data_IF_813622670001
#
_entry.id   IF_813622670001
#
_cell.length_a   1.000
_cell.length_b   1.000
_cell.length_c   1.000
_cell.angle_alpha   90.00
_cell.angle_beta   90.00
_cell.angle_gamma   90.00
#
_symmetry.space_group_name_H-M   'P 1'
#
loop_
_entity.id
_entity.type
_entity.pdbx_description
1 polymer ?
#
# COMPACT_ATOMS: atom_id res chain seq x y z
N UNK A 1 -34.99 12.09 -33.30
CA UNK A 1 -35.57 12.44 -32.07
C UNK A 1 -34.79 11.32 -30.81
N UNK A 2 -33.54 11.58 -30.39
CA UNK A 2 -32.62 10.81 -29.75
C UNK A 2 -31.95 11.74 -28.86
N UNK A 3 -32.41 13.01 -28.67
CA UNK A 3 -31.55 13.76 -27.45
C UNK A 3 -32.19 13.59 -26.20
N UNK A 4 -33.47 13.47 -26.13
CA UNK A 4 -34.28 13.57 -24.79
C UNK A 4 -33.77 12.43 -24.18
N UNK A 5 -33.58 11.21 -24.78
CA UNK A 5 -33.44 9.84 -23.73
C UNK A 5 -32.14 9.89 -22.66
N UNK A 6 -30.82 10.49 -23.46
CA UNK A 6 -29.82 10.58 -22.23
C UNK A 6 -29.94 11.53 -21.05
N UNK A 7 -30.78 12.68 -21.34
CA UNK A 7 -30.27 13.45 -20.52
C UNK A 7 -31.35 12.98 -19.03
N UNK A 8 -32.80 12.27 -19.72
CA UNK A 8 -33.65 11.71 -18.78
C UNK A 8 -32.65 10.54 -17.57
N UNK A 9 -31.72 9.73 -18.31
CA UNK A 9 -30.98 8.61 -17.30
C UNK A 9 -29.67 9.54 -16.45
N UNK A 10 -29.21 10.67 -16.93
CA UNK A 10 -28.26 11.17 -16.33
C UNK A 10 -28.91 12.31 -15.00
N UNK A 11 -29.79 12.35 -14.98
CA UNK A 11 -30.82 13.03 -13.80
C UNK A 11 -31.53 11.66 -12.99
N UNK A 12 -31.34 10.50 -13.23
CA UNK A 12 -31.99 9.55 -12.99
C UNK A 12 -30.89 9.08 -12.09
N UNK A 13 -29.79 9.07 -12.60
CA UNK A 13 -28.50 8.36 -11.68
C UNK A 13 -28.03 9.24 -10.46
N UNK A 14 -28.04 11.00 -10.83
CA UNK A 14 -27.95 12.22 -10.42
C UNK A 14 -28.86 11.64 -9.11
N UNK A 15 -30.08 11.58 -9.59
CA UNK A 15 -31.19 11.48 -8.80
C UNK A 15 -31.23 10.13 -7.22
N UNK A 16 -30.39 8.95 -7.95
CA UNK A 16 -29.75 8.23 -6.88
C UNK A 16 -29.09 8.28 -6.38
N UNK A 17 -27.84 9.39 -6.65
CA UNK A 17 -26.45 9.26 -6.01
C UNK A 17 -26.89 10.03 -5.04
N UNK A 18 -27.44 10.97 -5.03
CA UNK A 18 -28.58 11.91 -4.18
C UNK A 18 -29.07 11.66 -3.17
N UNK A 19 -29.90 10.12 -3.31
CA UNK A 19 -30.88 9.77 -2.43
C UNK A 19 -30.24 8.45 -1.58
N UNK A 20 -28.52 8.11 -2.03
CA UNK A 20 -27.72 7.32 -1.25
C UNK A 20 -26.83 8.38 -0.22
N UNK A 21 -26.63 9.60 -0.57
CA UNK A 21 -26.03 10.65 -0.15
C UNK A 21 -26.90 10.84 0.94
N UNK A 22 -28.36 10.85 1.33
CA UNK A 22 -29.46 11.77 1.99
C UNK A 22 -30.04 10.65 3.21
N UNK A 23 -29.06 9.57 3.60
CA UNK A 23 -29.27 8.79 4.72
C UNK A 23 -28.62 9.02 5.83
N UNK A 24 -28.86 9.73 6.93
CA UNK A 24 -28.34 10.59 7.82
C UNK A 24 -27.27 8.71 8.86
N UNK A 25 -27.64 7.57 8.47
CA UNK A 25 -27.57 6.61 9.32
C UNK A 25 -25.88 6.29 8.62
N UNK A 26 -25.87 6.13 7.23
CA UNK A 26 -25.13 5.31 6.68
C UNK A 26 -23.59 6.40 6.47
N UNK A 27 -24.38 7.84 6.91
CA UNK A 27 -22.48 8.31 6.89
C UNK A 27 -21.95 8.51 8.31
N UNK A 28 -22.53 7.99 9.55
CA UNK A 28 -22.05 8.26 10.73
C UNK A 28 -21.13 6.62 11.05
N UNK A 29 -21.57 5.82 10.22
CA UNK A 29 -21.28 4.38 10.30
C UNK A 29 -20.26 4.31 9.19
N UNK A 30 -19.90 5.21 8.14
CA UNK A 30 -19.25 5.66 7.56
C UNK A 30 -17.64 6.40 7.32
N UNK A 31 -18.17 6.98 8.78
CA UNK A 31 -17.22 8.26 9.74
C UNK A 31 -16.56 7.17 10.48
N UNK A 32 -17.07 6.60 11.32
CA UNK A 32 -16.11 5.40 12.23
C UNK A 32 -15.53 4.49 12.04
N UNK A 33 -16.07 4.05 10.59
CA UNK A 33 -15.29 3.33 10.00
C UNK A 33 -13.60 4.00 9.40
N UNK A 34 -13.75 5.28 9.21
CA UNK A 34 -12.60 6.17 8.50
C UNK A 34 -11.93 6.30 9.56
N UNK A 35 -12.44 6.73 10.42
CA UNK A 35 -12.00 7.27 11.67
C UNK A 35 -11.21 6.10 12.90
N UNK A 36 -11.53 5.03 12.52
CA UNK A 36 -11.19 3.83 12.88
C UNK A 36 -11.40 2.55 12.53
N UNK A 37 -10.54 2.10 11.65
CA UNK A 37 -11.16 0.60 11.06
C UNK A 37 -10.93 0.12 12.16
N UNK A 38 -12.26 -1.04 12.15
CA UNK A 38 -12.33 -1.94 12.73
C UNK A 38 -12.47 -3.40 12.22
N UNK A 39 -11.24 -3.47 11.04
CA UNK A 39 -11.55 -5.11 10.53
C UNK A 39 -10.27 -5.98 11.60
N UNK A 40 -11.18 -7.28 11.69
CA UNK A 40 -10.23 -8.29 12.32
C UNK A 40 -9.06 -8.60 11.75
N UNK A 41 -7.73 -8.76 12.11
CA UNK A 41 -6.93 -8.79 11.92
C UNK A 41 -6.39 -10.25 12.19
N UNK A 42 -6.28 -11.56 11.50
CA UNK A 42 -6.16 -12.52 11.12
C UNK A 42 -4.08 -12.28 11.75
N UNK A 43 -4.03 -13.94 12.42
CA UNK A 43 -2.16 -14.05 11.76
C UNK A 43 -1.96 -14.36 10.89
N UNK A 44 -0.74 -14.67 10.29
CA UNK A 44 -0.19 -15.49 9.52
C UNK A 44 -0.48 -16.33 9.28
N UNK A 45 -0.46 -17.31 8.65
CA UNK A 45 -1.07 -18.87 8.61
C UNK A 45 0.59 -19.60 8.44
N UNK A 46 1.63 -18.81 7.94
CA UNK A 46 2.53 -19.41 8.63
C UNK A 46 4.05 -18.15 9.16
N UNK A 47 5.02 -18.81 9.54
CA UNK A 47 5.95 -18.15 10.57
C UNK A 47 7.28 -17.05 9.35
N UNK A 48 7.08 -15.72 8.96
CA UNK A 48 7.73 -15.12 8.66
C UNK A 48 9.06 -15.47 9.14
N UNK A 49 10.80 -15.36 8.20
CA UNK A 49 11.78 -15.58 8.98
C UNK A 49 12.03 -14.62 10.21
N UNK A 50 12.54 -15.08 11.46
CA UNK A 50 12.50 -14.33 12.77
C UNK A 50 13.47 -13.12 12.47
N UNK A 51 14.52 -13.01 11.74
CA UNK A 51 15.72 -12.05 11.70
C UNK A 51 15.11 -10.65 10.40
N UNK A 52 14.12 -11.38 9.51
CA UNK A 52 13.80 -10.60 8.85
C UNK A 52 12.80 -9.36 9.50
N UNK A 53 11.74 -10.22 10.32
CA UNK A 53 11.43 -9.35 10.79
C UNK A 53 11.72 -8.53 11.88
N UNK A 54 12.06 -8.52 12.42
CA UNK A 54 13.24 -8.07 13.17
C UNK A 54 13.82 -6.68 12.96
N UNK A 55 14.44 -6.56 11.73
CA UNK A 55 15.35 -6.20 10.90
C UNK A 55 14.08 -4.90 10.33
N UNK A 56 13.05 -5.75 9.41
CA UNK A 56 11.73 -4.72 9.12
C UNK A 56 11.71 -3.82 9.85
N UNK A 57 11.17 -4.38 10.96
CA UNK A 57 10.77 -3.53 12.14
C UNK A 57 11.77 -2.26 12.52
N UNK A 58 12.85 -3.06 12.62
CA UNK A 58 13.90 -1.88 12.76
C UNK A 58 13.89 -0.72 12.28
N UNK A 59 13.80 -1.10 10.80
CA UNK A 59 14.12 -0.03 9.48
C UNK A 59 12.81 0.87 9.45
N UNK A 60 11.80 0.22 9.66
CA UNK A 60 9.98 0.81 9.87
C UNK A 60 10.43 1.82 11.05
N UNK A 61 10.75 1.44 12.01
CA UNK A 61 10.51 2.06 13.30
C UNK A 61 11.63 3.85 13.09
N UNK A 62 13.05 3.09 12.36
CA UNK A 62 13.75 4.46 11.86
C UNK A 62 13.42 5.31 10.79
N UNK A 63 12.45 4.57 9.90
CA UNK A 63 12.33 5.29 8.53
C UNK A 63 10.67 6.20 8.81
N UNK A 64 9.79 5.64 9.74
CA UNK A 64 8.49 6.09 9.76
C UNK A 64 8.31 6.67 11.43
N UNK A 65 9.41 7.02 12.14
CA UNK A 65 9.35 6.66 13.56
C UNK A 65 7.96 7.68 14.71
N UNK A 66 7.02 8.43 13.47
CA UNK A 66 5.99 9.10 14.27
C UNK A 66 4.64 7.60 14.22
N UNK A 67 5.36 6.21 13.52
CA UNK A 67 4.24 5.76 13.06
C UNK A 67 3.91 4.62 14.34
N UNK A 68 3.08 4.90 16.03
CA UNK A 68 2.80 4.11 16.44
C UNK A 68 2.77 2.38 16.71
N UNK A 69 2.64 1.94 15.21
CA UNK A 69 2.49 0.66 14.53
C UNK A 69 1.35 -0.48 15.55
N UNK A 70 0.29 -0.19 16.27
CA UNK A 70 -0.12 -0.79 16.77
C UNK A 70 -0.55 -2.15 16.57
N UNK A 71 -0.12 -2.29 15.69
CA UNK A 71 -0.68 -3.89 14.71
C UNK A 71 0.00 -3.93 13.54
N UNK A 72 1.13 -4.25 14.66
CA UNK A 72 2.66 -4.90 13.75
C UNK A 72 2.46 -6.06 12.30
N UNK A 73 1.76 -6.87 12.54
CA UNK A 73 1.22 -7.82 11.60
C UNK A 73 0.81 -7.16 10.20
N UNK A 74 0.07 -6.12 10.30
CA UNK A 74 0.18 -5.54 9.01
C UNK A 74 1.18 -4.91 8.61
N UNK A 75 1.96 -4.16 9.06
CA UNK A 75 3.23 -3.52 8.30
C UNK A 75 4.45 -4.79 7.66
N UNK A 76 4.42 -5.78 8.49
CA UNK A 76 4.98 -7.30 8.09
C UNK A 76 4.41 -7.87 6.75
N UNK A 77 3.06 -7.79 7.24
CA UNK A 77 2.65 -8.39 5.15
C UNK A 77 2.47 -7.01 4.33
N UNK A 78 2.39 -6.37 4.58
CA UNK A 78 2.47 -5.22 3.23
C UNK A 78 4.20 -5.35 2.50
N UNK A 79 5.30 -6.32 3.27
CA UNK A 79 6.20 -7.10 2.24
C UNK A 79 6.46 -8.14 1.65
N UNK A 80 5.48 -8.48 1.92
CA UNK A 80 5.36 -10.35 1.95
C UNK A 80 4.60 -10.61 0.48
N UNK A 81 5.12 -10.76 -0.68
CA UNK A 81 4.77 -10.60 -1.69
C UNK A 81 3.85 -11.94 -2.11
N UNK A 82 2.70 -12.61 -2.83
CA UNK A 82 1.61 -13.40 -2.61
C UNK A 82 2.96 -14.89 -3.06
N UNK A 83 3.86 -14.33 -3.80
CA UNK A 83 4.83 -15.49 -4.32
C UNK A 83 5.65 -16.43 -3.60
N UNK A 84 5.83 -15.20 -2.38
CA UNK A 84 6.61 -16.27 -1.10
C UNK A 84 5.95 -17.46 -0.95
N UNK A 85 4.73 -17.07 -1.04
CA UNK A 85 3.78 -18.50 0.06
C UNK A 85 3.00 -19.03 -0.46
N UNK A 86 2.41 -20.39 -0.13
CA UNK A 86 1.48 -21.10 -0.61
C UNK A 86 -0.06 -20.36 -1.17
N UNK A 87 -0.37 -20.30 -1.90
CA UNK A 87 -1.95 -19.69 -3.08
C UNK A 87 -2.69 -19.23 -1.52
N UNK A 88 -3.32 -20.40 -0.75
CA UNK A 88 -4.27 -20.31 0.08
C UNK A 88 -3.73 -19.17 1.05
N UNK A 89 -2.82 -18.87 1.29
CA UNK A 89 -2.43 -17.84 2.13
C UNK A 89 -2.32 -16.44 1.39
N UNK A 90 -2.52 -16.45 -0.25
CA UNK A 90 -1.91 -14.93 -0.63
C UNK A 90 -3.09 -13.85 0.28
N UNK A 91 -3.99 -14.28 0.75
CA UNK A 91 -4.99 -13.44 1.28
C UNK A 91 -4.38 -12.52 2.59
N UNK A 92 -3.35 -13.13 3.17
CA UNK A 92 -2.13 -12.71 4.46
C UNK A 92 -1.13 -12.13 3.88
N UNK A 93 -1.46 -11.71 2.62
CA UNK A 93 -0.22 -10.96 1.93
C UNK A 93 -0.17 -9.92 1.70
N UNK A 94 0.42 -8.76 0.97
CA UNK A 94 0.47 -7.52 0.62
C UNK A 94 -0.71 -7.26 -0.14
N UNK A 95 -1.33 -8.40 -0.57
CA UNK A 95 -2.65 -8.82 -1.49
C UNK A 95 -3.65 -8.27 -0.67
N UNK A 96 -3.94 -8.75 0.48
CA UNK A 96 -4.44 -8.10 1.44
C UNK A 96 -5.21 -7.01 1.60
N UNK A 97 -4.25 -5.74 1.12
CA UNK A 97 -4.26 -4.22 1.22
C UNK A 97 -3.69 -3.06 0.06
N UNK A 98 -3.45 -3.72 -0.33
CA UNK A 98 -2.85 -3.25 -1.78
C UNK A 98 -4.09 -2.33 -2.42
N UNK A 99 -5.17 -2.92 -2.62
CA UNK A 99 -6.74 -2.35 -3.28
C UNK A 99 -6.57 -0.95 -2.07
N UNK A 100 -6.67 -1.01 -1.56
CA UNK A 100 -7.08 -0.26 -0.45
C UNK A 100 -6.26 0.77 -0.24
N UNK A 101 -5.06 0.83 0.13
CA UNK A 101 -3.70 1.71 -0.16
C UNK A 101 -3.69 2.36 -1.69
N UNK A 102 -3.87 1.80 -2.36
CA UNK A 102 -4.18 2.37 -4.18
C UNK A 102 -4.79 3.21 -4.38
N UNK A 103 -6.64 2.87 -3.68
CA UNK A 103 -7.62 3.77 -3.79
C UNK A 103 -7.17 5.06 -2.82
N UNK A 104 -6.76 5.24 -1.49
CA UNK A 104 -6.52 6.16 -0.79
C UNK A 104 -5.19 6.81 -1.41
N UNK A 105 -3.97 6.32 -1.88
CA UNK A 105 -3.32 7.09 -2.97
C UNK A 105 -3.76 7.65 -4.00
N UNK A 106 -5.02 7.39 -4.79
CA UNK A 106 -5.47 8.30 -5.60
C UNK A 106 -6.27 8.91 -5.34
N UNK A 107 -6.84 8.76 -4.14
CA UNK A 107 -8.01 9.66 -3.51
C UNK A 107 -7.14 11.00 -2.89
N UNK A 108 -6.36 10.25 -2.10
CA UNK A 108 -4.95 11.66 -1.55
C UNK A 108 -4.56 12.79 -2.67
N UNK A 109 -3.66 11.94 -3.70
CA UNK A 109 -3.01 12.31 -4.32
C UNK A 109 -3.85 13.36 -5.60
N UNK A 110 -5.28 12.54 -6.08
CA UNK A 110 -5.67 13.11 -7.00
C UNK A 110 -6.35 14.48 -6.34
N UNK A 111 -6.60 14.99 -5.34
CA UNK A 111 -6.92 15.90 -4.18
C UNK A 111 -6.03 16.79 -4.25
N UNK A 112 -4.79 16.35 -4.06
CA UNK A 112 -3.35 17.29 -4.20
C UNK A 112 -3.15 18.14 -5.34
N UNK A 113 -2.74 17.38 -6.20
CA UNK A 113 -3.07 17.58 -7.76
C UNK A 113 -4.40 18.48 -8.13
N UNK A 114 -5.13 18.61 -8.00
CA UNK A 114 -6.11 19.62 -7.97
C UNK A 114 -5.78 20.46 -7.21
N UNK A 115 -6.05 20.45 -6.05
CA UNK A 115 -5.76 21.69 -5.20
C UNK A 115 -4.33 22.73 -5.20
N UNK A 116 -3.25 21.71 -5.91
CA UNK A 116 -2.05 23.00 -6.50
C UNK A 116 -2.09 23.55 -7.32
N UNK A 117 -2.62 22.39 -8.61
CA UNK A 117 -2.34 22.98 -9.43
C UNK A 117 -4.32 23.21 -10.17
N UNK A 118 -4.37 24.52 -10.62
CA UNK A 118 -5.52 25.11 -10.75
C UNK A 118 -5.73 25.13 -12.12
N UNK A 119 -4.99 25.22 -12.89
CA UNK A 119 -5.15 25.49 -14.10
C UNK A 119 -5.28 24.36 -15.10
N UNK A 120 -4.75 22.81 -14.09
CA UNK A 120 -4.59 21.43 -15.18
C UNK A 120 -6.04 21.83 -15.77
N UNK A 121 -5.75 20.67 -16.82
CA UNK A 121 -6.82 20.35 -17.95
C UNK A 121 -6.84 19.00 -17.52
N UNK A 122 -8.10 18.89 -17.58
CA UNK A 122 -8.44 17.21 -16.80
C UNK A 122 -7.22 16.28 -17.56
N UNK A 123 -6.95 16.08 -18.80
CA UNK A 123 -5.88 14.90 -18.71
C UNK A 123 -4.68 15.06 -18.78
N UNK A 124 -4.18 16.04 -17.89
CA UNK A 124 -3.08 16.71 -17.62
C UNK A 124 -3.13 16.35 -15.93
N UNK A 125 -4.14 16.47 -15.32
CA UNK A 125 -4.18 15.65 -13.72
C UNK A 125 -4.47 14.42 -13.49
N UNK A 126 -5.41 13.78 -14.81
CA UNK A 126 -5.47 12.38 -15.23
C UNK A 126 -3.84 11.47 -15.52
N UNK A 127 -3.15 12.55 -15.73
CA UNK A 127 -1.60 12.06 -16.61
C UNK A 127 -0.91 12.18 -15.23
N UNK A 128 -0.73 13.54 -14.15
CA UNK A 128 -0.13 13.42 -12.76
C UNK A 128 -0.47 12.24 -11.66
N UNK A 129 -2.00 12.24 -11.73
CA UNK A 129 -2.33 10.87 -11.00
C UNK A 129 -1.74 9.84 -11.26
N UNK A 130 -2.06 9.46 -12.08
CA UNK A 130 -1.01 8.34 -13.12
C UNK A 130 0.13 8.37 -12.64
N UNK A 131 0.65 9.39 -12.58
CA UNK A 131 2.49 8.97 -12.45
C UNK A 131 2.57 8.61 -10.89
N UNK A 132 1.77 9.74 -10.46
CA UNK A 132 2.10 9.30 -8.59
C UNK A 132 1.80 7.90 -8.44
N UNK A 133 0.75 7.24 -9.06
CA UNK A 133 0.57 5.46 -9.08
C UNK A 133 1.07 4.90 -9.59
N UNK A 134 2.15 5.29 -10.20
CA UNK A 134 2.34 3.99 -11.30
C UNK A 134 3.75 3.49 -10.60
N UNK A 135 3.81 2.28 -10.97
CA UNK A 135 4.83 1.08 -10.40
C UNK A 135 6.53 1.79 -10.74
N UNK A 136 6.78 2.70 -11.49
CA UNK A 136 7.94 3.21 -11.82
C UNK A 136 7.75 4.13 -10.65
N UNK A 137 6.88 5.00 -10.07
CA UNK A 137 7.11 6.13 -9.54
C UNK A 137 7.51 5.46 -8.24
N UNK A 138 6.42 4.44 -7.82
CA UNK A 138 6.55 3.66 -6.33
C UNK A 138 7.21 2.75 -6.11
N UNK A 139 8.18 2.41 -6.85
CA UNK A 139 9.01 1.45 -7.04
C UNK A 139 10.20 1.84 -6.82
N UNK A 140 10.62 3.57 -7.28
CA UNK A 140 11.48 4.24 -7.06
C UNK A 140 11.62 4.80 -5.44
N UNK A 141 10.34 5.33 -5.46
CA UNK A 141 10.18 5.33 -3.72
C UNK A 141 10.67 4.64 -2.92
N UNK A 142 10.37 2.80 -3.03
CA UNK A 142 10.58 2.16 -2.18
C UNK A 142 12.12 1.79 -2.29
N UNK A 143 12.72 1.76 -3.14
CA UNK A 143 14.22 1.49 -3.49
C UNK A 143 14.99 2.79 -2.98
N UNK A 144 14.34 4.03 -3.23
CA UNK A 144 16.03 5.03 -2.98
C UNK A 144 14.73 5.71 -2.14
N UNK A 145 14.36 6.43 -1.78
CA UNK A 145 13.61 7.10 -0.55
C UNK A 145 13.48 6.45 0.63
N UNK A 146 13.04 4.86 0.59
CA UNK A 146 12.37 4.11 1.77
C UNK A 146 13.56 3.36 1.84
N UNK A 147 14.47 2.95 1.22
CA UNK A 147 15.42 1.74 0.88
C UNK A 147 15.04 0.43 1.31
N UNK A 148 14.30 0.24 1.34
CA UNK A 148 13.41 -1.07 1.49
C UNK A 148 13.24 -2.19 0.96
N UNK A 149 13.69 -1.96 -0.69
CA UNK A 149 13.89 -2.97 -1.60
C UNK A 149 14.18 -4.22 -1.05
N UNK A 150 14.72 -4.44 -0.36
CA UNK A 150 15.39 -6.12 0.15
C UNK A 150 15.10 -6.81 1.58
N UNK A 151 13.84 -6.02 1.24
CA UNK A 151 13.00 -6.17 2.64
C UNK A 151 11.39 -6.97 1.72
N UNK A 152 11.46 -7.16 1.00
CA UNK A 152 10.41 -7.37 0.05
C UNK A 152 10.43 -9.16 -0.45
N UNK A 153 9.75 -10.04 0.48
CA UNK A 153 9.90 -11.60 -0.05
C UNK A 153 9.19 -11.86 -0.95
N UNK A 154 9.61 -12.36 -1.98
CA UNK A 154 9.37 -13.29 -2.88
C UNK A 154 9.70 -14.92 -2.88
N UNK A 155 9.08 -15.06 -3.93
CA UNK A 155 9.12 -16.33 -4.33
C UNK A 155 10.76 -16.60 -4.54
N UNK A 156 11.74 -15.44 -5.28
CA UNK A 156 13.72 -16.10 -5.02
C UNK A 156 14.08 -15.77 -3.49
N UNK A 157 13.28 -15.01 -2.45
CA UNK A 157 13.71 -15.10 -1.09
C UNK A 157 13.45 -16.51 -0.43
N UNK A 158 12.47 -17.86 -1.03
CA UNK A 158 12.25 -18.67 -0.45
C UNK A 158 13.29 -19.71 -0.17
N UNK A 159 14.46 -19.71 -1.45
CA UNK A 159 15.24 -20.41 -1.29
C UNK A 159 16.54 -20.43 -0.62
N UNK A 160 16.62 -19.00 -0.60
CA UNK A 160 17.40 -17.87 0.77
C UNK A 160 17.23 -18.98 1.91
N UNK A 161 15.94 -18.95 2.79
CA UNK A 161 15.61 -19.67 3.95
C UNK A 161 15.26 -21.14 4.10
N UNK A 162 15.96 -21.94 2.72
CA UNK A 162 15.80 -23.39 3.10
C UNK A 162 16.93 -24.13 3.77
N UNK A 163 16.28 -24.78 4.71
CA UNK A 163 17.37 -25.29 5.94
C UNK A 163 18.31 -26.27 4.85
N UNK A 164 18.41 -26.77 3.62
CA UNK A 164 19.54 -27.28 2.54
C UNK A 164 20.50 -26.66 2.35
N UNK A 165 21.01 -24.87 2.67
CA UNK A 165 22.16 -24.50 2.97
C UNK A 165 22.60 -24.69 4.14
N UNK A 166 24.60 -25.56 3.39
CA UNK A 166 24.98 -25.57 4.65
C UNK A 166 25.34 -25.20 6.12
N UNK A 167 25.30 -25.36 7.00
CA UNK A 167 25.33 -24.89 7.91
C UNK A 167 26.95 -24.27 8.45
N UNK A 168 27.33 -23.40 7.97
CA UNK A 168 28.68 -22.44 8.43
C UNK A 168 28.29 -21.18 9.22
N UNK A 169 29.41 -21.11 10.26
CA UNK A 169 28.64 -20.36 11.55
C UNK A 169 29.44 -18.85 10.86
N UNK A 170 29.51 -19.00 9.27
CA UNK A 170 29.96 -17.68 9.10
C UNK A 170 29.08 -16.71 8.37
N UNK A 171 27.66 -17.28 7.81
CA UNK A 171 26.96 -16.89 6.95
C UNK A 171 25.58 -16.25 8.30
N UNK A 172 25.89 -15.14 8.73
CA UNK A 172 25.49 -14.57 9.66
C UNK A 172 25.02 -13.19 8.71
N UNK A 173 25.30 -12.74 7.65
CA UNK A 173 25.42 -11.54 6.99
C UNK A 173 24.79 -11.67 5.59
N UNK A 174 24.57 -13.18 4.75
CA UNK A 174 24.91 -13.94 3.74
C UNK A 174 22.47 -13.72 3.38
N UNK A 175 21.91 -13.33 4.33
CA UNK A 175 20.57 -12.91 3.49
C UNK A 175 20.36 -11.89 3.06
N UNK A 176 20.81 -10.72 3.36
CA UNK A 176 21.01 -9.93 2.24
C UNK A 176 21.75 -10.62 1.28
N UNK A 177 20.84 -9.84 0.16
CA UNK A 177 21.86 -10.87 -1.21
C UNK A 177 22.87 -10.29 -1.23
N UNK A 178 23.50 -10.43 -1.51
CA UNK A 178 24.92 -9.61 -2.76
C UNK A 178 23.71 -9.57 -4.20
N UNK A 179 22.62 -8.45 -3.75
CA UNK A 179 21.99 -7.89 -4.59
C UNK A 179 22.21 -7.47 -5.40
N UNK A 180 23.66 -7.71 -6.14
CA UNK A 180 24.82 -7.25 -7.32
C UNK A 180 23.79 -7.42 -9.04
N UNK A 181 22.59 -8.66 -9.06
CA UNK A 181 22.10 -8.86 -10.46
C UNK A 181 20.38 -9.39 -10.39
N UNK A 182 19.55 -9.35 -9.31
CA UNK A 182 18.65 -9.48 -8.96
C UNK A 182 17.20 -8.48 -8.53
N UNK A 183 17.27 -7.18 -9.03
CA UNK A 183 16.38 -6.26 -8.81
C UNK A 183 14.97 -6.82 -8.40
N UNK A 184 14.24 -6.55 -7.52
CA UNK A 184 12.70 -6.95 -7.45
C UNK A 184 11.62 -6.62 -8.16
N UNK A 185 10.93 -7.02 -9.08
CA UNK A 185 9.89 -6.36 -9.93
C UNK A 185 9.12 -5.24 -9.79
N UNK A 186 8.91 -4.01 -10.99
CA UNK A 186 8.61 -2.83 -10.13
C UNK A 186 7.14 -2.73 -9.25
N UNK A 187 6.22 -3.40 -10.19
CA UNK A 187 5.28 -3.84 -9.91
C UNK A 187 5.50 -4.98 -8.08
N UNK A 188 5.71 -5.22 -7.69
CA UNK A 188 5.84 -6.14 -6.19
C UNK A 188 6.44 -5.19 -5.66
N UNK A 189 7.47 -3.92 -5.40
CA UNK A 189 8.10 -2.77 -4.94
C UNK A 189 6.67 -2.07 -4.81
N UNK A 190 6.01 -1.50 -6.02
CA UNK A 190 4.81 -0.81 -6.26
C UNK A 190 3.73 -1.22 -4.96
N UNK A 191 3.22 -2.26 -5.23
CA UNK A 191 2.20 -3.14 -4.63
C UNK A 191 2.76 -3.15 -3.18
N UNK A 192 3.56 -3.05 -2.22
CA UNK A 192 4.48 -3.13 -1.32
C UNK A 192 4.26 -1.60 -0.33
N UNK A 193 4.40 -0.69 -1.43
CA UNK A 193 4.18 0.99 -0.71
C UNK A 193 2.62 1.11 -0.97
N UNK A 194 1.77 0.46 -1.70
CA UNK A 194 0.37 0.22 -1.85
C UNK A 194 -0.09 -0.29 -0.20
N UNK A 195 0.48 -1.60 0.14
CA UNK A 195 -0.44 -1.91 0.65
C UNK A 195 0.45 -1.62 2.50
N UNK A 196 1.52 -0.80 2.39
CA UNK A 196 1.86 0.02 3.36
C UNK A 196 1.06 1.08 3.90
N UNK A 197 0.85 1.94 3.06
CA UNK A 197 -0.40 2.97 2.83
C UNK A 197 -1.91 2.21 3.55
N UNK A 198 -2.03 1.04 3.08
CA UNK A 198 -3.39 0.33 3.14
C UNK A 198 -3.06 -0.06 5.10
N UNK A 199 -1.81 -0.80 5.15
CA UNK A 199 -1.61 -1.02 6.54
C UNK A 199 -1.67 0.32 7.61
N UNK A 200 -0.85 1.58 7.12
CA UNK A 200 -1.43 2.74 7.82
C UNK A 200 -2.89 2.89 8.30
N UNK A 201 -3.79 3.22 7.02
CA UNK A 201 -5.15 3.56 7.49
C UNK A 201 -5.40 1.98 8.31
N UNK A 202 -5.62 0.91 8.49
CA UNK A 202 -6.08 -0.24 9.00
C UNK A 202 -5.49 0.16 10.31
N UNK A 203 -4.17 0.57 10.76
CA UNK A 203 -3.54 0.84 11.64
C UNK A 203 -4.40 1.94 12.65
N UNK A 204 -4.42 3.33 12.20
CA UNK A 204 -4.46 4.29 12.52
C UNK A 204 -5.66 5.38 12.32
N UNK A 205 -6.20 4.90 11.03
CA UNK A 205 -7.22 5.64 10.28
C UNK A 205 -6.89 6.51 8.72
N UNK A 206 -8.44 7.31 8.63
CA UNK A 206 -7.77 7.91 7.15
C UNK A 206 -6.78 9.36 7.51
N UNK A 207 -6.92 9.54 8.74
CA UNK A 207 -6.01 11.21 8.85
C UNK A 207 -4.56 11.05 8.71
N UNK A 208 -4.13 9.39 9.35
CA UNK A 208 -2.91 9.29 9.59
C UNK A 208 -2.45 8.56 8.17
N UNK A 209 -3.16 7.79 7.64
CA UNK A 209 -3.09 7.55 6.32
C UNK A 209 -2.91 8.61 5.31
N UNK A 210 -3.70 9.59 5.31
CA UNK A 210 -3.53 11.27 4.42
C UNK A 210 -2.56 11.81 4.77
N UNK A 211 -1.91 12.30 6.37
CA UNK A 211 -0.68 12.48 6.90
C UNK A 211 0.18 11.37 6.25
N UNK A 212 0.82 10.68 6.43
CA UNK A 212 1.61 9.41 6.09
C UNK A 212 1.71 9.18 4.04
N UNK A 213 0.65 9.99 3.65
CA UNK A 213 0.51 9.58 2.27
C UNK A 213 1.45 11.27 1.57
N UNK A 214 0.84 12.30 2.48
CA UNK A 214 1.72 13.56 1.89
C UNK A 214 3.18 13.50 2.24
N UNK A 215 3.78 13.08 3.14
CA UNK A 215 4.97 12.94 3.88
C UNK A 215 5.65 12.04 3.78
N UNK A 216 6.06 11.01 3.22
CA UNK A 216 6.72 9.59 2.91
C UNK A 216 6.13 9.52 1.46
N UNK A 217 4.96 9.72 0.48
CA UNK A 217 5.24 9.10 -0.76
C UNK A 217 4.96 10.43 -1.63
N UNK A 218 4.07 11.49 -1.21
CA UNK A 218 4.35 12.90 -2.31
C UNK A 218 5.16 13.78 -2.37
N UNK A 219 5.87 14.07 -0.82
CA UNK A 219 7.19 14.80 -0.75
C UNK A 219 8.59 13.82 -1.03
N UNK A 220 8.21 13.04 -1.39
CA UNK A 220 9.30 12.05 -2.12
C UNK A 220 9.21 11.54 -3.28
N UNK A 221 8.67 12.15 -4.04
CA UNK A 221 7.89 12.03 -5.32
C UNK A 221 8.30 13.50 -6.23
N UNK A 222 7.92 14.64 -5.40
CA UNK A 222 9.14 16.00 -5.92
C UNK A 222 10.14 15.97 -6.21
#
# INVERSE_FOLDING_TARGET
MKRTRNALLSSELLCKVMKITEEPRVVKELSDILLFPRVKINSLPFVPPPKWTTELNRRLQKRFPELSRKRHILFTRAFIHPSFTAPEAASSTMNASIGLGESLLLSVGGRLVVSIFDDLRRDEVISLVSFLSSDAALSHLLRHHWELEDMVLTDASVQLFQPKATPSASNIVSWLPDQRGKQVPDQYCAGAVKAVIGAVFLDGGLSLATQFIFQHVLEALE
#
